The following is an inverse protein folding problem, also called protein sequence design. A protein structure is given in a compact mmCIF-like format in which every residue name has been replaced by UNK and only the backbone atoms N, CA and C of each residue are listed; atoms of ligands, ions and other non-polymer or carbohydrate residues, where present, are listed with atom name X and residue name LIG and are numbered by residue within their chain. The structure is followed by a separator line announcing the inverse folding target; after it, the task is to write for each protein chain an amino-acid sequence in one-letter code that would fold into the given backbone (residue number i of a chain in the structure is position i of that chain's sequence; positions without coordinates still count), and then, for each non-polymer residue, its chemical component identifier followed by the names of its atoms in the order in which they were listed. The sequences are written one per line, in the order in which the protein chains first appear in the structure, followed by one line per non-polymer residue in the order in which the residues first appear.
data_IF_558675940492
#
_entry.id   IF_558675940492
#
_cell.length_a   1.000
_cell.length_b   1.000
_cell.length_c   1.000
_cell.angle_alpha   90.00
_cell.angle_beta   90.00
_cell.angle_gamma   90.00
#
_symmetry.space_group_name_H-M   'P 1'
#
loop_
_entity.id
_entity.type
_entity.pdbx_description
1 polymer ?
#
# COMPACT_ATOMS: atom_id res chain seq x y z
N UNK A 1 8.65 -11.20 11.33
CA UNK A 1 7.44 -10.26 11.09
C UNK A 1 8.03 -9.90 9.25
N UNK A 2 6.93 -10.48 8.56
CA UNK A 2 7.18 -10.45 7.07
C UNK A 2 7.14 -8.97 6.64
N UNK A 3 8.22 -7.87 6.09
CA UNK A 3 7.97 -7.01 5.23
C UNK A 3 8.06 -7.26 4.19
N UNK A 4 7.40 -6.58 3.49
CA UNK A 4 6.98 -6.49 1.74
C UNK A 4 8.33 -5.25 1.28
N UNK A 5 7.82 -5.30 -0.21
CA UNK A 5 8.64 -4.42 -0.67
C UNK A 5 7.25 -3.41 -1.24
N UNK A 6 7.93 -2.01 -1.42
CA UNK A 6 6.86 -1.23 -2.54
C UNK A 6 6.12 -2.24 -3.84
N UNK A 7 5.13 -1.47 -4.20
CA UNK A 7 4.79 -2.28 -5.15
C UNK A 7 4.42 -3.92 -5.10
N UNK A 8 4.78 -4.35 -3.94
CA UNK A 8 3.59 -5.76 -4.11
C UNK A 8 2.80 -6.10 -3.78
N UNK A 9 1.95 -6.96 -4.29
CA UNK A 9 0.91 -7.30 -4.62
C UNK A 9 0.64 -8.40 -3.34
N UNK A 10 -0.05 -7.77 -2.58
CA UNK A 10 -0.37 -8.62 -1.46
C UNK A 10 -1.82 -9.31 -0.98
N UNK A 11 -1.89 -10.31 -1.06
CA UNK A 11 -3.43 -11.42 -1.19
C UNK A 11 -3.45 -11.28 0.37
N UNK A 12 -4.99 -10.36 0.34
CA UNK A 12 -5.22 -10.71 2.08
C UNK A 12 -6.64 -11.57 1.94
N UNK A 13 -6.73 -12.94 2.64
CA UNK A 13 -7.87 -13.76 2.57
C UNK A 13 -8.39 -14.41 3.85
N UNK A 14 -9.63 -14.40 3.76
CA UNK A 14 -10.25 -14.43 4.58
C UNK A 14 -11.24 -15.85 4.50
N UNK A 15 -11.45 -16.61 5.96
CA UNK A 15 -11.82 -17.74 5.86
C UNK A 15 -13.14 -17.50 7.07
N UNK A 16 -14.36 -17.69 6.37
CA UNK A 16 -15.85 -17.43 7.24
C UNK A 16 -16.29 -19.04 7.45
N UNK A 17 -16.68 -19.00 8.41
CA UNK A 17 -16.94 -20.40 9.66
C UNK A 17 -18.38 -19.97 9.75
N UNK A 18 -19.48 -21.25 9.93
CA UNK A 18 -20.54 -21.15 10.96
C UNK A 18 -20.68 -20.72 12.11
N UNK A 19 -20.72 -19.62 12.08
CA UNK A 19 -20.74 -18.75 14.26
C UNK A 19 -21.39 -20.47 15.15
N UNK A 20 -22.47 -20.97 14.91
CA UNK A 20 -22.80 -21.98 15.85
C UNK A 20 -22.19 -23.36 15.60
N UNK A 21 -21.41 -23.48 14.14
CA UNK A 21 -20.08 -24.77 14.01
C UNK A 21 -19.62 -24.47 13.20
N UNK A 22 -18.16 -23.63 13.83
CA UNK A 22 -16.80 -23.40 13.61
C UNK A 22 -15.59 -24.34 12.97
N UNK A 23 -16.48 -25.68 12.70
CA UNK A 23 -15.76 -26.72 11.54
C UNK A 23 -16.09 -26.91 9.97
N UNK A 24 -17.91 -26.02 10.22
CA UNK A 24 -17.95 -25.47 8.79
C UNK A 24 -17.96 -24.40 8.47
N UNK A 25 -17.81 -24.40 6.96
CA UNK A 25 -17.69 -22.95 6.21
C UNK A 25 -18.87 -22.46 5.71
N UNK A 26 -19.02 -21.59 5.83
CA UNK A 26 -20.35 -20.88 5.03
C UNK A 26 -19.92 -19.57 4.54
N UNK A 27 -20.63 -19.16 3.49
CA UNK A 27 -20.95 -18.00 2.53
C UNK A 27 -21.68 -16.88 3.44
N UNK A 28 -20.76 -15.95 3.82
CA UNK A 28 -21.95 -14.52 4.23
C UNK A 28 -22.54 -14.07 3.56
N UNK A 29 -23.73 -13.57 3.37
CA UNK A 29 -24.97 -12.03 2.37
C UNK A 29 -23.96 -11.31 1.82
N UNK A 30 -23.15 -10.84 3.36
CA UNK A 30 -22.21 -9.34 3.14
C UNK A 30 -20.79 -9.60 3.36
N UNK A 31 -20.13 -9.73 2.42
CA UNK A 31 -18.33 -9.77 2.86
C UNK A 31 -18.20 -8.23 1.92
N UNK A 32 -17.03 -7.68 2.71
CA UNK A 32 -16.79 -6.31 2.38
C UNK A 32 -14.89 -6.35 3.20
N UNK A 33 -14.12 -5.46 2.53
CA UNK A 33 -12.70 -5.53 2.78
C UNK A 33 -12.73 -4.05 2.19
N UNK A 34 -11.95 -3.12 3.19
CA UNK A 34 -11.43 -2.51 3.70
C UNK A 34 -9.91 -2.25 3.89
N UNK A 35 -9.18 -1.01 3.27
CA UNK A 35 -8.01 -1.31 3.39
C UNK A 35 -7.59 0.20 3.80
N UNK A 36 -6.66 0.11 4.46
CA UNK A 36 -5.94 2.46 4.80
C UNK A 36 -4.70 2.19 4.90
N UNK A 37 -4.30 2.75 3.95
CA UNK A 37 -2.39 3.47 3.63
C UNK A 37 -1.95 3.87 4.72
N UNK A 38 -0.50 3.82 4.85
CA UNK A 38 0.53 4.64 5.59
C UNK A 38 0.05 5.96 5.72
N UNK A 39 -0.55 6.98 4.86
CA UNK A 39 -0.99 8.22 4.75
C UNK A 39 -2.36 8.28 5.80
N UNK A 40 -2.86 7.34 5.88
CA UNK A 40 -4.76 7.09 5.79
C UNK A 40 -5.66 7.27 4.79
N UNK A 41 -5.30 7.25 3.83
CA UNK A 41 -6.20 6.84 2.58
C UNK A 41 -6.76 5.67 2.69
N UNK A 42 -8.08 5.33 2.97
CA UNK A 42 -9.05 4.47 2.61
C UNK A 42 -9.42 4.03 1.11
N UNK A 43 -9.69 2.85 0.98
CA UNK A 43 -10.36 2.56 -0.12
C UNK A 43 -10.92 0.79 -0.12
N UNK A 44 -12.30 1.07 -0.47
CA UNK A 44 -12.79 -0.36 -0.49
C UNK A 44 -12.23 -1.16 -1.09
N UNK A 45 -12.43 -2.27 -0.81
CA UNK A 45 -11.74 -3.68 -1.93
C UNK A 45 -13.21 -4.13 -2.46
N UNK A 46 -13.48 -5.45 -3.67
CA UNK A 46 -14.23 -5.80 -3.92
C UNK A 46 -13.56 -7.26 -3.88
N UNK A 47 -14.25 -8.21 -2.56
CA UNK A 47 -13.56 -9.64 -2.47
C UNK A 47 -13.76 -10.57 -3.82
N UNK A 48 -12.71 -11.70 -3.97
CA UNK A 48 -13.46 -12.52 -4.82
C UNK A 48 -13.72 -13.82 -4.07
N UNK A 49 -14.75 -14.26 -4.13
CA UNK A 49 -15.19 -15.81 -3.78
C UNK A 49 -14.04 -16.61 -4.37
N UNK A 50 -13.01 -17.51 -3.85
CA UNK A 50 -12.59 -18.71 -4.21
C UNK A 50 -13.43 -20.15 -4.10
N UNK A 51 -13.90 -20.03 -2.68
CA UNK A 51 -15.03 -21.42 -2.13
C UNK A 51 -15.60 -20.88 -1.29
N UNK A 52 -16.99 -21.98 -0.72
CA UNK A 52 -17.36 -21.60 0.37
C UNK A 52 -16.78 -21.08 1.35
N UNK A 53 -17.09 -20.14 2.22
CA UNK A 53 -16.45 -19.48 3.16
C UNK A 53 -15.00 -18.85 3.02
N UNK A 54 -14.98 -18.78 1.79
CA UNK A 54 -13.42 -18.68 1.46
C UNK A 54 -13.33 -17.21 0.54
N UNK A 55 -12.78 -16.48 0.82
CA UNK A 55 -12.53 -14.92 -0.21
C UNK A 55 -11.00 -14.66 0.43
N UNK A 56 -10.60 -13.72 -1.19
CA UNK A 56 -9.55 -13.55 -1.35
C UNK A 56 -9.60 -11.65 -1.75
N UNK A 57 -8.62 -10.82 -1.47
CA UNK A 57 -8.25 -9.65 -2.02
C UNK A 57 -6.85 -9.29 -2.49
N UNK A 58 -6.47 -8.79 -3.50
CA UNK A 58 -5.01 -8.26 -4.19
C UNK A 58 -4.86 -6.78 -3.56
N UNK A 59 -3.99 -6.05 -2.63
CA UNK A 59 -4.13 -5.05 -2.55
C UNK A 59 -2.32 -5.11 -2.99
N UNK A 60 -2.87 -3.50 -3.85
CA UNK A 60 -1.24 -3.06 -4.44
C UNK A 60 -1.15 -2.19 -3.33
N UNK A 61 0.26 -2.50 -2.54
CA UNK A 61 1.49 -2.34 -1.80
C UNK A 61 2.43 -1.15 -2.50
N UNK A 62 2.29 0.28 -2.78
CA UNK A 62 2.57 1.24 -3.08
C UNK A 62 3.46 2.23 -2.40
N UNK A 63 2.88 2.17 -1.32
CA UNK A 63 3.87 3.41 -0.10
C UNK A 63 4.62 2.54 0.77
N UNK A 64 5.78 2.62 0.93
CA UNK A 64 6.53 2.25 2.47
C UNK A 64 5.55 2.77 3.40
N UNK A 65 5.10 1.57 4.67
CA UNK A 65 4.70 1.90 5.86
C UNK A 65 3.83 0.98 6.47
N UNK A 66 3.04 1.00 7.33
CA UNK A 66 1.93 0.64 7.94
C UNK A 66 0.39 0.51 7.47
N UNK A 67 0.20 -0.51 6.47
CA UNK A 67 -0.99 -1.03 5.72
C UNK A 67 -1.90 -1.59 6.93
N UNK A 68 -3.51 -1.10 7.30
CA UNK A 68 -4.35 -1.54 7.95
C UNK A 68 -5.54 -2.12 7.11
N UNK A 69 -5.81 -3.31 7.50
CA UNK A 69 -7.07 -3.96 7.01
C UNK A 69 -8.34 -4.39 7.75
N UNK A 70 -9.16 -4.32 7.14
CA UNK A 70 -10.76 -4.75 7.74
C UNK A 70 -11.67 -5.51 7.17
N UNK A 71 -11.98 -6.38 7.30
CA UNK A 71 -12.74 -7.77 6.29
C UNK A 71 -14.11 -7.37 7.89
N UNK A 72 -15.28 -7.02 6.58
CA UNK A 72 -16.61 -7.12 7.93
C UNK A 72 -17.67 -8.10 6.94
N UNK A 73 -18.29 -8.99 7.45
CA UNK A 73 -19.31 -9.60 7.52
C UNK A 73 -20.24 -9.87 7.91
N UNK A 74 -21.44 -10.56 7.50
CA UNK A 74 -22.85 -10.83 8.80
C UNK A 74 -22.38 -11.01 10.33
N UNK A 75 -21.47 -11.60 10.36
CA UNK A 75 -21.13 -12.12 11.83
C UNK A 75 -20.09 -11.48 12.30
N UNK A 76 -19.45 -10.47 11.77
CA UNK A 76 -18.24 -9.84 12.54
C UNK A 76 -17.02 -9.07 11.78
N UNK A 77 -16.72 -8.45 12.39
CA UNK A 77 -15.30 -7.85 11.50
C UNK A 77 -13.77 -8.16 12.09
N UNK A 78 -12.84 -8.53 11.24
CA UNK A 78 -11.34 -8.77 11.21
C UNK A 78 -10.81 -7.69 11.23
N UNK A 79 -9.71 -7.52 12.01
CA UNK A 79 -9.06 -6.29 11.45
C UNK A 79 -7.42 -6.44 11.76
N UNK A 80 -6.07 -6.30 11.09
CA UNK A 80 -4.78 -6.13 11.12
C UNK A 80 -4.01 -5.57 10.34
N UNK A 81 -2.55 -5.84 10.24
CA UNK A 81 -2.17 -5.02 9.65
C UNK A 81 -0.79 -5.59 8.82
N UNK A 82 -0.29 -5.42 8.36
CA UNK A 82 1.50 -5.49 7.47
C UNK A 82 2.10 -4.03 6.86
N UNK A 83 3.61 -4.62 6.76
CA UNK A 83 4.10 -3.57 6.87
C UNK A 83 5.20 -3.44 5.40
N UNK A 84 5.10 -2.69 5.08
CA UNK A 84 5.87 -2.08 3.82
C UNK A 84 7.57 -1.72 4.07
N UNK A 85 8.38 -1.94 3.39
CA UNK A 85 9.96 -1.37 3.43
C UNK A 85 10.22 -0.39 2.72
N UNK A 86 10.81 0.54 3.14
CA UNK A 86 11.22 2.02 2.55
C UNK A 86 11.41 0.87 0.96
N UNK A 87 11.94 1.68 0.07
CA UNK A 87 12.65 0.71 -1.11
C UNK A 87 14.18 0.70 -0.78
N UNK A 88 15.08 -0.46 -1.03
CA UNK A 88 15.90 -0.64 -0.26
C UNK A 88 16.99 0.35 -1.51
N UNK A 89 17.13 1.44 -1.32
CA UNK A 89 17.76 2.75 -2.09
C UNK A 89 19.53 2.08 -1.55
N UNK A 90 20.13 1.42 -2.52
CA UNK A 90 22.05 1.90 -2.28
C UNK A 90 22.35 3.16 -2.37
N UNK A 91 22.87 3.44 -1.17
CA UNK A 91 23.67 4.67 -0.16
C UNK A 91 24.26 5.67 -1.55
N UNK A 92 24.39 4.82 -2.49
CA UNK A 92 25.45 5.17 -3.75
C UNK A 92 24.23 5.83 -4.65
N UNK A 93 23.09 5.44 -4.72
CA UNK A 93 22.19 5.54 -5.17
C UNK A 93 21.24 6.92 -4.49
N UNK A 94 20.95 7.09 -3.65
CA UNK A 94 20.67 7.82 -2.66
C UNK A 94 22.03 9.57 -2.83
N UNK A 95 22.79 9.27 -2.41
CA UNK A 95 24.00 10.58 -2.88
C UNK A 95 24.18 10.39 -4.57
N UNK A 96 23.67 10.06 -5.69
CA UNK A 96 23.96 10.69 -6.96
C UNK A 96 22.22 11.19 -6.77
N UNK A 97 21.26 11.21 -6.78
CA UNK A 97 19.90 11.83 -6.51
C UNK A 97 20.16 13.12 -6.18
N UNK A 98 20.96 13.18 -4.97
CA UNK A 98 21.20 14.88 -4.21
C UNK A 98 22.11 15.28 -5.23
N UNK A 99 23.16 14.77 -5.60
CA UNK A 99 24.21 15.21 -6.55
C UNK A 99 23.50 15.89 -8.00
N UNK A 100 22.73 14.94 -8.51
CA UNK A 100 21.72 15.90 -9.42
C UNK A 100 20.74 16.40 -9.06
N UNK A 101 20.02 16.65 -8.41
CA UNK A 101 19.35 17.83 -7.79
C UNK A 101 19.94 18.90 -7.67
N UNK A 102 21.02 18.92 -7.05
CA UNK A 102 21.90 20.34 -6.72
C UNK A 102 22.53 20.36 -7.58
N UNK A 103 22.99 20.11 -8.51
CA UNK A 103 23.82 20.47 -10.28
C UNK A 103 22.12 20.67 -10.54
N UNK A 104 20.94 20.29 -11.27
CA UNK A 104 20.06 21.26 -11.85
C UNK A 104 19.68 22.25 -11.28
N UNK A 105 19.39 22.55 -9.96
CA UNK A 105 19.21 23.54 -9.02
C UNK A 105 20.52 24.64 -9.25
N UNK A 106 21.24 24.54 -9.44
CA UNK A 106 22.54 25.67 -10.21
C UNK A 106 22.40 25.83 -11.62
N UNK A 107 22.05 25.17 -12.60
CA UNK A 107 21.98 25.10 -13.78
C UNK A 107 20.76 26.20 -13.96
N UNK A 108 19.83 25.98 -13.03
CA UNK A 108 18.42 27.07 -13.23
C UNK A 108 18.81 28.52 -12.76
N UNK A 109 19.59 28.48 -11.62
CA UNK A 109 20.23 29.76 -10.94
C UNK A 109 20.89 30.52 -11.96
N UNK A 110 22.02 29.74 -12.45
CA UNK A 110 22.86 30.04 -13.51
C UNK A 110 21.76 30.75 -15.07
N UNK A 111 20.86 29.72 -15.31
CA UNK A 111 20.76 30.52 -16.74
C UNK A 111 19.41 31.56 -15.96
N UNK A 112 18.77 31.71 -15.04
CA UNK A 112 18.44 33.12 -14.41
C UNK A 112 18.92 34.29 -14.34
N UNK A 113 20.58 33.88 -13.63
CA UNK A 113 21.22 35.29 -13.55
C UNK A 113 21.86 35.32 -14.97
N UNK A 114 21.93 34.73 -15.42
CA UNK A 114 22.40 35.05 -17.00
C UNK A 114 21.10 35.79 -18.03
N UNK A 115 19.86 35.57 -17.89
CA UNK A 115 18.88 36.09 -18.75
C UNK A 115 18.73 37.78 -17.78
N UNK A 116 19.11 37.60 -16.59
CA UNK A 116 18.63 39.23 -15.77
C UNK A 116 20.20 40.06 -16.68
N UNK A 117 21.09 39.52 -16.97
CA UNK A 117 22.54 40.20 -17.28
C UNK A 117 22.17 40.55 -19.11
N UNK A 118 21.09 39.83 -19.72
CA UNK A 118 20.96 40.35 -21.02
C UNK A 118 19.86 40.89 -21.34
N UNK A 119 19.39 42.12 -20.37
CA UNK A 119 18.10 43.03 -20.28
C UNK A 119 18.58 44.17 -20.09
N UNK A 120 19.71 44.58 -19.96
CA UNK A 120 20.69 46.23 -20.17
C UNK A 120 20.82 46.41 -21.48
#
# INVERSE_FOLDING_TARGET
MTTFKPGARIRLAAIFRDPANRDQLLDPEIVSLRVMDPQGEERDMTPVRDDEGRYHADVLADTPGRWWWRWEADGGVEEGFFDVSPPNIPEEAERNIERKQAHDKLRDELLKAAKALGKR
#
